data_IF_934717499031
#
_entry.id   IF_934717499031
#
_cell.length_a   1.000
_cell.length_b   1.000
_cell.length_c   1.000
_cell.angle_alpha   90.00
_cell.angle_beta   90.00
_cell.angle_gamma   90.00
#
_symmetry.space_group_name_H-M   'P 1'
#
loop_
_entity.id
_entity.type
_entity.pdbx_description
1 polymer ?
#
# COMPACT_ATOMS: atom_id res chain seq x y z
N UNK A 1 -10.69 3.11 1.78
CA UNK A 1 -10.61 2.16 3.05
C UNK A 1 -9.55 3.55 3.75
N UNK A 2 -9.93 3.47 5.15
CA UNK A 2 -9.19 4.48 6.00
C UNK A 2 -8.50 3.86 6.84
N UNK A 3 -6.92 4.70 6.77
CA UNK A 3 -6.24 3.84 8.55
C UNK A 3 -5.73 5.02 9.27
N UNK A 4 -6.84 5.60 10.22
CA UNK A 4 -6.40 6.41 11.58
C UNK A 4 -5.47 5.91 12.73
N UNK A 5 -4.16 6.24 12.57
CA UNK A 5 -3.42 6.05 14.44
C UNK A 5 -3.16 7.26 14.87
N UNK A 6 -4.08 7.61 15.16
CA UNK A 6 -4.04 8.74 16.24
C UNK A 6 -2.70 8.55 17.36
N UNK A 7 -1.96 7.82 17.70
CA UNK A 7 -0.68 7.82 18.36
C UNK A 7 0.42 6.99 17.29
N UNK A 8 0.34 6.96 16.38
CA UNK A 8 1.03 5.60 15.56
C UNK A 8 1.35 6.50 14.45
N UNK A 9 2.77 6.54 13.41
CA UNK A 9 2.95 6.83 11.96
C UNK A 9 3.44 5.53 11.22
N UNK A 10 2.65 5.65 9.61
CA UNK A 10 3.00 4.36 9.32
C UNK A 10 5.06 4.68 9.47
N UNK A 11 5.59 3.74 9.38
CA UNK A 11 7.27 3.67 8.64
C UNK A 11 7.10 3.73 7.58
N UNK A 12 7.71 5.03 6.71
CA UNK A 12 7.81 4.89 5.64
C UNK A 12 9.12 4.39 5.12
N UNK A 13 10.21 3.81 6.24
CA UNK A 13 11.28 2.85 5.31
C UNK A 13 10.84 1.84 4.92
N UNK A 14 9.87 0.75 6.20
CA UNK A 14 9.33 -0.88 6.55
C UNK A 14 8.29 -0.88 5.57
N UNK A 15 7.57 0.16 5.02
CA UNK A 15 6.52 -0.12 4.01
C UNK A 15 6.32 0.66 3.11
N UNK A 16 5.35 -0.29 1.83
CA UNK A 16 5.22 0.23 0.68
C UNK A 16 3.60 0.34 0.75
N UNK A 17 3.27 0.94 0.02
CA UNK A 17 2.25 0.95 -0.67
C UNK A 17 1.66 0.18 -1.92
N UNK A 18 1.19 -0.90 -2.02
CA UNK A 18 1.28 -1.60 -2.80
C UNK A 18 -0.33 -2.08 -3.64
N UNK A 19 -0.55 -2.23 -5.30
CA UNK A 19 -1.28 -2.91 -5.96
C UNK A 19 -1.13 -3.85 -6.21
N UNK A 20 -1.96 -5.05 -6.46
CA UNK A 20 -2.20 -6.10 -7.22
C UNK A 20 -3.53 -5.95 -7.94
N UNK A 21 -2.91 -6.42 -9.41
CA UNK A 21 -4.05 -6.10 -10.33
C UNK A 21 -3.69 -5.72 -11.84
N UNK A 22 -4.08 -6.07 -12.62
CA UNK A 22 -4.06 -5.54 -14.63
C UNK A 22 -4.83 -4.52 -14.48
N UNK A 23 -4.72 -3.77 -15.50
CA UNK A 23 -5.71 -2.79 -15.46
C UNK A 23 -6.43 -1.98 -14.03
N UNK A 24 -4.78 -1.29 -13.85
CA UNK A 24 -5.46 -0.95 -12.04
C UNK A 24 -4.35 -0.06 -12.05
N UNK A 25 -5.36 1.06 -11.23
CA UNK A 25 -4.64 2.10 -10.56
C UNK A 25 -5.10 2.21 -8.80
N UNK A 26 -4.08 2.72 -8.30
CA UNK A 26 -4.04 3.00 -6.56
C UNK A 26 -4.11 4.12 -6.09
N UNK A 27 -4.49 5.03 -5.64
CA UNK A 27 -3.78 6.67 -5.48
C UNK A 27 -4.09 6.33 -3.67
N UNK A 28 -3.22 6.61 -3.09
CA UNK A 28 -2.69 7.20 -1.96
C UNK A 28 -2.70 8.42 -1.44
N UNK A 29 -3.92 9.06 -0.57
CA UNK A 29 -3.68 10.59 0.22
C UNK A 29 -3.52 10.39 1.53
N UNK A 30 -3.05 11.31 2.00
CA UNK A 30 -2.81 11.62 3.63
C UNK A 30 -2.27 12.91 3.50
N UNK A 31 -1.79 13.47 5.23
CA UNK A 31 -1.31 14.18 5.60
C UNK A 31 0.49 14.09 5.71
N UNK A 32 1.08 15.70 5.72
CA UNK A 32 2.39 14.97 6.27
C UNK A 32 2.54 16.28 6.91
N UNK A 33 2.83 16.25 8.38
CA UNK A 33 2.24 17.63 9.41
C UNK A 33 0.95 18.12 8.88
N UNK A 34 0.66 19.39 7.89
CA UNK A 34 -0.03 20.08 8.19
C UNK A 34 -0.75 20.50 6.34
N UNK A 35 0.29 19.41 5.47
CA UNK A 35 0.65 19.47 3.90
C UNK A 35 -0.34 18.33 3.82
N UNK A 36 -1.08 18.27 2.51
CA UNK A 36 -2.19 17.22 1.81
C UNK A 36 -0.94 16.87 0.86
N UNK A 37 -0.56 15.90 0.46
CA UNK A 37 0.09 14.70 -0.23
C UNK A 37 -0.82 13.85 -1.16
N UNK A 38 -0.30 13.42 -1.91
CA UNK A 38 -0.96 12.36 -2.95
C UNK A 38 -0.30 11.67 -3.63
N UNK A 39 -0.15 10.44 -3.59
CA UNK A 39 0.83 9.74 -4.10
C UNK A 39 0.13 8.37 -4.69
N UNK A 40 0.73 7.62 -5.85
CA UNK A 40 -0.05 6.07 -6.32
C UNK A 40 0.84 5.45 -7.56
N UNK A 41 0.38 4.45 -7.71
CA UNK A 41 1.07 3.69 -8.80
C UNK A 41 0.13 3.06 -9.80
N UNK A 42 0.45 2.58 -10.65
CA UNK A 42 -0.39 1.59 -11.83
C UNK A 42 0.05 0.24 -12.02
N UNK A 43 -0.28 -0.80 -12.78
CA UNK A 43 -0.45 -1.99 -13.39
C UNK A 43 -1.45 -1.88 -14.42
N UNK A 44 -0.64 -2.06 -15.55
CA UNK A 44 -1.30 -2.63 -17.05
C UNK A 44 -0.92 -3.49 -17.64
N UNK A 45 -1.70 -4.10 -17.83
CA UNK A 45 -1.56 -5.80 -18.76
C UNK A 45 -2.69 -6.63 -19.14
N UNK A 46 -2.35 -7.06 -20.58
CA UNK A 46 -3.36 -8.02 -21.09
C UNK A 46 -3.19 -8.78 -21.00
N UNK A 47 -2.31 -9.79 -20.50
CA UNK A 47 -2.16 -11.33 -20.88
C UNK A 47 -1.83 -11.68 -19.14
N UNK A 48 -1.66 -12.80 -18.49
CA UNK A 48 -0.97 -13.33 -17.29
C UNK A 48 0.67 -13.57 -18.04
N UNK A 49 0.42 -14.34 -18.98
CA UNK A 49 1.98 -14.87 -19.46
C UNK A 49 3.08 -13.47 -19.02
N UNK A 50 2.50 -12.20 -19.30
CA UNK A 50 3.45 -11.37 -18.76
C UNK A 50 4.00 -11.35 -17.50
N UNK A 51 2.99 -11.52 -16.38
CA UNK A 51 2.76 -11.75 -15.11
C UNK A 51 3.56 -12.64 -14.22
N UNK A 52 4.96 -12.29 -14.15
CA UNK A 52 6.15 -12.70 -13.36
C UNK A 52 6.14 -13.02 -11.69
N UNK A 53 5.63 -13.98 -11.20
CA UNK A 53 6.02 -14.27 -9.50
C UNK A 53 7.63 -13.26 -8.86
N UNK A 54 7.09 -12.86 -7.63
CA UNK A 54 8.54 -12.49 -7.42
C UNK A 54 8.69 -11.29 -6.67
N UNK A 55 9.38 -10.39 -6.93
CA UNK A 55 9.65 -9.00 -6.13
C UNK A 55 8.67 -8.16 -6.99
N UNK A 56 7.81 -7.38 -6.62
CA UNK A 56 6.89 -6.10 -7.34
C UNK A 56 7.48 -5.55 -8.61
N UNK A 57 7.53 -5.79 -9.25
CA UNK A 57 8.65 -4.93 -10.72
C UNK A 57 7.90 -4.43 -11.74
N UNK A 58 6.11 -4.10 -11.62
CA UNK A 58 5.25 -3.36 -12.11
C UNK A 58 4.25 -3.58 -12.92
N UNK A 59 4.23 -5.53 -13.42
CA UNK A 59 3.35 -6.08 -14.16
C UNK A 59 2.76 -6.83 -13.24
N UNK A 60 1.27 -6.51 -13.32
CA UNK A 60 0.32 -7.20 -12.42
C UNK A 60 0.62 -6.61 -11.02
N UNK A 61 1.62 -6.13 -10.27
CA UNK A 61 1.36 -5.47 -9.16
C UNK A 61 2.27 -4.02 -9.35
N UNK A 62 2.06 -3.11 -8.92
CA UNK A 62 2.85 -1.81 -8.50
C UNK A 62 3.23 -1.58 -7.13
N UNK A 63 4.04 -0.87 -6.18
CA UNK A 63 4.42 -0.19 -5.32
C UNK A 63 5.10 1.37 -5.52
N UNK A 64 5.07 1.79 -4.63
CA UNK A 64 4.86 3.01 -3.92
C UNK A 64 5.69 3.31 -2.92
N UNK A 65 6.36 4.42 -2.59
CA UNK A 65 6.76 4.53 -0.61
C UNK A 65 5.54 5.86 -0.83
N UNK A 66 5.53 5.22 0.75
CA UNK A 66 4.96 6.68 1.43
C UNK A 66 5.41 7.42 2.03
N UNK A 67 5.26 8.60 2.15
CA UNK A 67 6.30 10.08 2.71
C UNK A 67 6.54 9.36 4.05
N UNK A 68 7.29 9.96 4.68
CA UNK A 68 7.69 9.85 5.91
C UNK A 68 6.67 11.28 6.47
N UNK A 69 6.11 10.41 7.99
CA UNK A 69 5.42 11.01 8.79
C UNK A 69 4.29 10.93 8.21
N UNK A 70 3.74 10.55 7.11
CA UNK A 70 2.51 10.38 6.71
C UNK A 70 1.78 9.88 8.04
N UNK A 71 -0.06 10.20 7.68
CA UNK A 71 -1.13 10.36 8.57
C UNK A 71 -2.49 10.57 7.97
N UNK A 72 -3.70 9.92 8.60
CA UNK A 72 -4.63 9.82 8.00
C UNK A 72 -4.71 9.13 6.63
N UNK A 73 -4.56 7.98 6.13
CA UNK A 73 -4.15 7.87 5.21
C UNK A 73 -5.29 7.30 4.55
N UNK A 74 -5.59 7.49 3.22
CA UNK A 74 -6.92 7.17 2.16
C UNK A 74 -6.27 6.45 1.13
N UNK A 75 -6.83 5.17 0.75
CA UNK A 75 -6.77 4.45 -0.58
C UNK A 75 -8.03 4.73 -1.29
N UNK A 76 -7.67 5.00 -2.51
CA UNK A 76 -8.63 4.99 -4.13
C UNK A 76 -8.13 4.07 -4.18
N UNK A 77 -8.76 2.89 -5.11
CA UNK A 77 -8.89 1.97 -6.41
C UNK A 77 -9.45 1.52 -7.30
N UNK A 78 -9.21 1.93 -8.35
CA UNK A 78 -10.14 1.69 -9.57
C UNK A 78 -9.45 0.97 -10.68
N UNK A 79 -10.02 0.54 -12.00
CA UNK A 79 -9.36 0.60 -12.98
C UNK A 79 -9.82 1.03 -14.29
N UNK A 80 -8.98 0.71 -15.14
CA UNK A 80 -9.31 2.07 -16.64
C UNK A 80 -10.45 1.54 -17.25
N UNK A 81 -10.03 0.11 -17.52
CA UNK A 81 -11.30 -0.57 -18.54
C UNK A 81 -12.19 -1.54 -17.61
N UNK A 82 -12.64 -1.06 -16.37
CA UNK A 82 -13.51 -2.34 -15.95
C UNK A 82 -13.11 -3.84 -16.04
N UNK A 83 -11.67 -3.81 -16.07
CA UNK A 83 -11.14 -5.42 -16.31
C UNK A 83 -11.71 -5.90 -17.41
N UNK A 84 -12.26 -5.17 -18.26
CA UNK A 84 -13.45 -5.79 -19.35
C UNK A 84 -12.23 -6.91 -20.38
N UNK A 85 -11.35 -6.71 -20.55
CA UNK A 85 -10.50 -7.46 -21.21
C UNK A 85 -9.77 -8.85 -20.76
N UNK A 86 -9.66 -8.85 -19.46
CA UNK A 86 -8.79 -9.88 -18.54
C UNK A 86 -9.85 -10.20 -17.38
N UNK A 87 -10.63 -10.53 -17.74
CA UNK A 87 -11.62 -11.01 -16.78
C UNK A 87 -11.44 -12.28 -15.96
N UNK A 88 -11.31 -13.25 -17.54
CA UNK A 88 -10.48 -14.69 -17.00
C UNK A 88 -9.67 -14.86 -15.99
N UNK A 89 -8.52 -14.08 -16.10
CA UNK A 89 -7.34 -14.22 -14.93
C UNK A 89 -6.96 -12.99 -13.51
N UNK A 90 -7.98 -11.71 -14.14
CA UNK A 90 -8.12 -10.83 -13.37
C UNK A 90 -9.09 -10.35 -13.46
N UNK A 91 -10.23 -10.20 -11.93
CA UNK A 91 -11.19 -10.23 -12.06
C UNK A 91 -11.36 -9.02 -10.49
N UNK A 92 -10.21 -8.30 -9.89
CA UNK A 92 -10.27 -7.93 -8.94
C UNK A 92 -8.99 -7.28 -9.44
N UNK A 93 -9.13 -5.88 -8.50
CA UNK A 93 -7.52 -5.12 -7.90
C UNK A 93 -7.55 -5.18 -6.63
N UNK A 94 -6.60 -5.08 -5.71
CA UNK A 94 -6.24 -5.19 -4.44
C UNK A 94 -5.42 -3.77 -4.22
N UNK A 95 -5.22 -2.92 -3.25
CA UNK A 95 -4.25 -2.26 -2.37
C UNK A 95 -4.35 -2.25 -1.31
N UNK A 96 -3.23 -2.03 -0.36
CA UNK A 96 -2.65 -1.79 0.77
C UNK A 96 -1.78 -1.60 1.30
N UNK A 97 -1.40 -1.31 2.03
CA UNK A 97 -0.02 -1.16 3.04
C UNK A 97 0.46 -2.39 3.46
N UNK A 98 1.70 -2.37 3.22
CA UNK A 98 2.19 -3.86 3.70
C UNK A 98 3.67 -3.34 4.01
N UNK A 99 4.53 -3.89 5.05
CA UNK A 99 5.53 -4.43 5.34
C UNK A 99 6.15 -5.15 4.17
N UNK A 100 7.34 -4.38 3.42
CA UNK A 100 8.21 -4.88 2.37
C UNK A 100 9.02 -6.42 2.41
N UNK A 101 9.10 -6.47 3.79
CA UNK A 101 9.69 -8.15 3.96
C UNK A 101 9.15 -8.94 3.70
N UNK A 102 7.96 -8.84 4.30
CA UNK A 102 6.41 -9.58 4.31
C UNK A 102 6.03 -9.72 3.09
N UNK A 103 6.01 -9.32 1.90
CA UNK A 103 4.68 -9.21 0.73
C UNK A 103 6.21 -9.70 -0.31
N UNK A 104 5.34 -10.98 -0.78
CA UNK A 104 6.13 -11.46 -1.88
C UNK A 104 4.82 -11.51 -3.21
N UNK A 105 5.06 -10.76 -4.10
CA UNK A 105 3.84 -11.22 -5.17
C UNK A 105 4.03 -12.29 -5.39
N UNK A 106 2.94 -13.05 -6.17
CA UNK A 106 2.24 -14.05 -6.92
C UNK A 106 1.32 -13.43 -7.99
N UNK A 107 1.39 -14.52 -9.32
CA UNK A 107 0.28 -14.27 -10.43
C UNK A 107 -0.86 -14.50 -9.72
N UNK A 108 -0.92 -15.35 -8.73
CA UNK A 108 -1.91 -16.60 -8.23
C UNK A 108 -2.84 -15.03 -7.20
N UNK A 109 -2.05 -13.96 -6.85
CA UNK A 109 -2.87 -13.21 -6.15
C UNK A 109 -3.97 -12.36 -7.50
N UNK A 110 -3.97 -12.10 -8.59
CA UNK A 110 -4.82 -11.81 -9.49
C UNK A 110 -6.15 -12.12 -9.12
N UNK A 111 -6.15 -13.30 -8.61
CA UNK A 111 -7.54 -14.18 -8.85
C UNK A 111 -7.80 -14.30 -6.97
N UNK A 112 -6.77 -14.52 -6.51
CA UNK A 112 -6.93 -15.68 -5.32
C UNK A 112 -6.60 -14.64 -4.15
N UNK A 113 -5.80 -13.11 -4.42
CA UNK A 113 -5.87 -12.34 -2.73
C UNK A 113 -7.19 -12.15 -1.84
N UNK A 114 -8.32 -12.16 -2.51
CA UNK A 114 -9.96 -11.96 -1.41
C UNK A 114 -9.54 -12.64 -0.12
N UNK A 115 -9.13 -13.76 -0.07
CA UNK A 115 -8.79 -14.82 1.01
C UNK A 115 -8.11 -14.20 1.81
N UNK A 116 -7.10 -13.24 2.13
CA UNK A 116 -5.82 -13.00 2.21
C UNK A 116 -6.38 -11.07 2.68
N UNK A 117 -7.04 -11.68 4.57
CA UNK A 117 -8.04 -11.03 5.27
C UNK A 117 -7.11 -9.42 6.40
N UNK A 118 -5.88 -10.12 6.11
CA UNK A 118 -4.89 -9.51 6.94
C UNK A 118 -3.45 -9.58 6.31
N UNK A 119 -2.63 -8.21 6.34
CA UNK A 119 -1.27 -7.98 5.90
C UNK A 119 -0.37 -7.18 7.19
N UNK A 120 0.79 -7.43 7.05
CA UNK A 120 1.76 -6.63 8.03
C UNK A 120 2.11 -5.77 7.86
N UNK A 121 2.12 -4.87 8.98
CA UNK A 121 2.24 -3.29 8.43
C UNK A 121 3.25 -2.57 9.75
N UNK A 122 4.29 -2.01 9.91
CA UNK A 122 5.34 -1.70 10.80
C UNK A 122 4.98 -0.25 11.04
N UNK A 123 4.68 0.19 12.06
CA UNK A 123 4.27 1.45 12.86
C UNK A 123 5.16 2.12 13.60
N UNK A 124 5.70 3.25 13.49
CA UNK A 124 6.52 3.95 14.62
C UNK A 124 5.57 4.57 15.27
N UNK A 125 6.14 4.49 16.71
CA UNK A 125 5.46 5.13 18.07
C UNK A 125 6.40 5.53 19.34
N UNK A 126 5.79 6.68 19.81
CA UNK A 126 6.19 7.33 20.56
C UNK A 126 5.78 7.06 22.06
N UNK A 127 6.33 7.15 23.15
CA UNK A 127 5.94 7.37 24.47
C UNK A 127 5.81 8.53 24.61
N UNK A 128 4.11 9.45 24.55
CA UNK A 128 3.60 10.67 24.37
C UNK A 128 4.21 11.91 23.44
N UNK A 129 3.50 12.95 23.85
CA UNK A 129 3.60 14.06 22.62
C UNK A 129 5.24 14.88 23.24
N UNK A 130 5.63 14.57 23.89
CA UNK A 130 6.79 14.98 24.61
C UNK A 130 8.24 14.63 23.95
N UNK A 131 9.23 15.10 23.83
CA UNK A 131 10.44 14.93 23.17
C UNK A 131 11.10 14.03 24.68
N UNK A 132 12.33 12.67 24.02
CA UNK A 132 12.93 12.27 24.73
C UNK A 132 13.84 13.15 25.90
N UNK A 133 14.29 14.09 25.91
CA UNK A 133 14.85 15.16 26.53
C UNK A 133 13.63 15.99 27.54
N UNK A 134 12.40 15.73 27.09
CA UNK A 134 11.73 16.14 28.10
C UNK A 134 10.93 15.67 29.20
N UNK A 135 11.08 13.85 28.34
CA UNK A 135 10.69 12.97 29.29
C UNK A 135 11.35 11.99 30.07
N UNK A 136 12.61 12.45 30.35
CA UNK A 136 13.73 12.43 31.00
C UNK A 136 14.08 13.55 32.25
N UNK A 137 13.42 14.99 31.64
CA UNK A 137 13.64 15.58 32.82
C UNK A 137 12.53 15.76 33.97
N UNK A 138 11.59 14.82 33.71
CA UNK A 138 10.34 14.86 34.22
C UNK A 138 10.40 13.47 34.83
N UNK A 139 10.76 12.78 34.97
CA UNK A 139 11.50 11.19 35.76
C UNK A 139 12.29 11.65 36.80
#
# INVERSE_FOLDING_TARGET
PWLWLFKFTISNTQNMFTAVGCDTYAIVRGFQGNERYTTGCMSICDSIDRVIDGPCSGVGCCQTSIPEGASQINVTLSSYNKHADIMDFNNCSYAFVVEQSEFKFSRKYLSDLQNITKLPVVVDWTIGYETCEVAQMNS
#
